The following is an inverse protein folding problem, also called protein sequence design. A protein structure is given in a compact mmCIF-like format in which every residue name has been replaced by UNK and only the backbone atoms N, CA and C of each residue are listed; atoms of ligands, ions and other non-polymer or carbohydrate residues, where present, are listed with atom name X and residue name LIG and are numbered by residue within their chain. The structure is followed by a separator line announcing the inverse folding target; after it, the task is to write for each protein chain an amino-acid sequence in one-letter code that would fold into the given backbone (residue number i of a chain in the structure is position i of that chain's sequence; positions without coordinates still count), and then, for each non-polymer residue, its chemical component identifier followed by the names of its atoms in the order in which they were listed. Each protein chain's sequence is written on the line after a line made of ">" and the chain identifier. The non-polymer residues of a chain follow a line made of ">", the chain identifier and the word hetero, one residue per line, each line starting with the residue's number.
data_IF_878307273501
#
_entry.id   IF_878307273501
#
_cell.length_a   1.000
_cell.length_b   1.000
_cell.length_c   1.000
_cell.angle_alpha   90.00
_cell.angle_beta   90.00
_cell.angle_gamma   90.00
#
_symmetry.space_group_name_H-M   'P 1'
#
loop_
_entity.id
_entity.type
_entity.pdbx_description
1 polymer ?
#
# COMPACT_ATOMS: atom_id res chain seq x y z
N UNK A 1 23.57 12.07 -1.18
CA UNK A 1 22.88 12.47 -0.14
C UNK A 1 21.37 11.65 0.07
N UNK A 2 20.51 11.38 -0.69
CA UNK A 2 19.29 11.12 -0.92
C UNK A 2 18.87 10.38 0.05
N UNK A 3 20.19 8.85 -0.11
CA UNK A 3 19.79 7.45 0.36
C UNK A 3 19.61 7.88 1.88
N UNK A 4 20.03 8.91 2.63
CA UNK A 4 19.96 8.60 4.09
C UNK A 4 18.67 9.35 4.60
N UNK A 5 18.20 10.33 3.88
CA UNK A 5 16.73 10.37 4.04
C UNK A 5 15.81 9.04 3.92
N UNK A 6 16.03 8.36 2.50
CA UNK A 6 15.19 7.47 2.91
C UNK A 6 15.28 6.08 3.11
N UNK A 7 16.44 5.95 4.15
CA UNK A 7 16.75 4.98 5.05
C UNK A 7 16.17 5.59 6.35
N UNK A 8 16.07 6.63 6.76
CA UNK A 8 15.34 7.09 8.13
C UNK A 8 14.04 6.64 8.08
N UNK A 9 13.52 7.38 6.75
CA UNK A 9 11.85 7.40 6.75
C UNK A 9 11.43 5.83 6.46
N UNK A 10 12.27 5.05 5.58
CA UNK A 10 12.02 3.51 6.02
C UNK A 10 12.05 2.87 7.40
N UNK A 11 12.89 3.27 7.99
CA UNK A 11 13.15 2.72 9.43
C UNK A 11 11.54 3.28 10.59
N UNK A 12 11.19 4.41 10.27
CA UNK A 12 9.91 4.71 11.30
C UNK A 12 8.99 4.00 10.13
N UNK A 13 8.83 3.64 9.13
CA UNK A 13 7.86 2.90 8.62
C UNK A 13 7.89 1.55 8.83
N UNK A 14 8.91 1.33 9.38
CA UNK A 14 8.99 -0.74 9.74
C UNK A 14 8.17 -0.49 11.42
N UNK A 15 8.51 0.78 11.94
CA UNK A 15 8.05 0.43 13.47
C UNK A 15 6.50 0.61 13.46
N UNK A 16 5.68 0.95 12.53
CA UNK A 16 4.65 1.73 12.37
C UNK A 16 3.93 0.38 12.31
N UNK A 17 4.35 -0.54 11.62
CA UNK A 17 3.80 -2.55 11.50
C UNK A 17 3.66 -2.99 12.61
N UNK A 18 3.74 -2.02 13.87
CA UNK A 18 3.47 -2.49 15.67
C UNK A 18 1.80 -1.98 15.91
N UNK A 19 0.89 -2.54 15.97
CA UNK A 19 -0.33 -2.56 16.41
C UNK A 19 -1.01 -2.19 15.31
N UNK A 20 -1.08 -2.07 13.98
CA UNK A 20 -2.12 -1.70 12.85
C UNK A 20 -3.02 -2.59 12.60
N UNK A 21 -4.15 -2.53 12.50
CA UNK A 21 -5.12 -3.30 11.95
C UNK A 21 -5.00 -3.75 10.35
N UNK A 22 -4.61 -2.97 9.49
CA UNK A 22 -4.32 -3.00 8.56
C UNK A 22 -3.10 -2.24 7.60
N UNK A 23 -2.28 -2.63 6.90
CA UNK A 23 -1.24 -1.85 5.73
C UNK A 23 -1.69 -2.11 4.47
N UNK A 24 -1.62 -0.66 4.17
CA UNK A 24 -1.92 0.21 2.45
C UNK A 24 -0.58 0.09 2.42
N UNK A 25 0.19 -0.78 1.25
CA UNK A 25 1.23 -0.61 0.51
C UNK A 25 0.95 0.10 -0.87
N UNK A 26 1.57 1.14 -0.84
CA UNK A 26 1.49 2.16 -1.60
C UNK A 26 2.73 2.17 -2.77
N UNK A 27 2.23 1.77 -4.44
CA UNK A 27 4.16 1.31 -5.16
C UNK A 27 3.46 2.44 -6.41
N UNK A 28 4.40 2.48 -7.21
CA UNK A 28 4.37 3.96 -7.92
C UNK A 28 3.98 3.07 -9.60
N UNK A 29 3.32 3.00 -10.41
CA UNK A 29 3.18 2.32 -11.72
C UNK A 29 3.79 0.90 -11.58
N UNK A 30 4.32 1.00 -12.75
CA UNK A 30 5.04 -0.67 -13.12
C UNK A 30 6.56 -0.97 -12.38
N UNK A 31 6.65 0.13 -11.49
CA UNK A 31 8.12 0.32 -10.69
C UNK A 31 7.92 -0.50 -9.42
N UNK A 32 9.00 -1.38 -9.63
CA UNK A 32 9.37 -2.03 -8.66
C UNK A 32 10.66 -2.15 -8.47
N UNK A 33 10.76 -1.28 -7.19
CA UNK A 33 12.13 -0.84 -6.84
C UNK A 33 12.63 -2.03 -5.39
N UNK A 34 14.27 -1.45 -5.16
CA UNK A 34 14.96 -2.40 -4.24
C UNK A 34 14.14 -1.71 -2.78
N UNK A 35 13.73 -0.78 -3.15
CA UNK A 35 13.10 -0.05 -1.67
C UNK A 35 11.69 -1.08 -1.59
N UNK A 36 10.99 -1.14 -2.17
CA UNK A 36 9.95 -1.86 -2.35
C UNK A 36 9.50 -3.50 -1.75
N UNK A 37 11.44 -3.78 -2.57
CA UNK A 37 11.38 -5.30 -2.05
C UNK A 37 11.85 -5.27 -0.71
N UNK A 38 12.43 -4.47 -0.19
CA UNK A 38 12.70 -4.62 1.59
C UNK A 38 11.29 -4.37 1.89
N UNK A 39 10.38 -3.58 1.67
CA UNK A 39 9.57 -3.29 2.24
C UNK A 39 8.27 -4.97 1.91
N UNK A 40 8.36 -5.16 1.13
CA UNK A 40 7.56 -6.31 0.81
C UNK A 40 8.02 -7.92 1.97
N UNK A 41 9.09 -8.03 1.32
CA UNK A 41 9.77 -9.00 2.29
C UNK A 41 9.62 -8.43 3.79
N UNK A 42 9.30 -7.39 4.43
CA UNK A 42 8.94 -7.58 5.60
C UNK A 42 7.82 -7.82 5.94
N UNK A 43 6.61 -7.18 5.08
CA UNK A 43 5.03 -7.59 5.17
C UNK A 43 4.87 -8.85 5.20
N UNK A 44 5.92 -10.24 3.95
CA UNK A 44 5.24 -10.91 3.70
C UNK A 44 5.71 -12.04 5.08
N UNK A 45 6.10 -12.07 5.97
CA UNK A 45 6.33 -12.33 7.13
C UNK A 45 5.38 -11.71 8.58
N UNK A 46 4.77 -10.76 8.19
CA UNK A 46 3.89 -10.23 9.01
C UNK A 46 2.48 -10.98 8.55
N UNK A 47 1.82 -11.05 9.92
CA UNK A 47 0.22 -11.39 10.35
C UNK A 47 -0.47 -10.26 10.14
N UNK A 48 -0.11 -9.34 9.63
CA UNK A 48 -0.64 -7.93 9.29
C UNK A 48 -1.94 -8.29 7.59
N UNK A 49 -3.00 -8.01 7.66
CA UNK A 49 -3.62 -8.05 6.37
C UNK A 49 -2.25 -6.66 5.60
N UNK A 50 -2.27 -6.66 4.35
CA UNK A 50 -1.75 -5.84 3.60
C UNK A 50 -2.74 -5.75 2.21
N UNK A 51 -2.81 -4.68 1.88
CA UNK A 51 -3.60 -4.09 0.60
C UNK A 51 -2.56 -3.43 -0.04
N UNK A 52 -1.91 -3.94 -1.26
CA UNK A 52 -1.43 -2.74 -2.02
C UNK A 52 -2.29 -2.41 -2.74
N UNK A 53 -1.68 -0.87 -3.02
CA UNK A 53 -2.31 -0.03 -3.91
C UNK A 53 -1.55 0.21 -4.76
N UNK A 54 -1.90 0.30 -6.15
CA UNK A 54 -0.91 0.56 -7.59
C UNK A 54 -1.55 1.70 -8.23
N UNK A 55 -0.55 2.94 -7.48
CA UNK A 55 -1.05 4.08 -7.93
C UNK A 55 -0.41 4.62 -9.44
N UNK A 56 -1.08 5.87 -9.60
CA UNK A 56 -1.01 6.18 -11.38
C UNK A 56 -1.20 5.69 -12.15
N UNK A 57 -2.23 4.76 -12.15
CA UNK A 57 -2.76 3.65 -13.63
C UNK A 57 -3.38 5.01 -14.92
N UNK A 58 -3.81 6.00 -14.14
CA UNK A 58 -3.83 7.01 -15.67
C UNK A 58 -2.57 6.85 -16.52
N UNK A 59 -1.43 6.80 -15.74
CA UNK A 59 -0.08 6.93 -16.72
C UNK A 59 0.51 5.82 -17.17
N UNK A 60 -0.24 4.32 -17.39
CA UNK A 60 -0.19 3.08 -17.78
C UNK A 60 -1.40 3.62 -19.08
N UNK A 61 -0.21 3.01 -20.55
CA UNK A 61 -1.13 3.37 -21.79
C UNK A 61 -2.06 1.97 -21.84
N UNK A 62 -0.95 0.58 -21.27
CA UNK A 62 -1.47 -0.80 -21.82
C UNK A 62 -1.42 -1.56 -20.70
N UNK A 63 -3.40 -1.88 -20.86
CA UNK A 63 -3.96 -2.63 -19.89
C UNK A 63 -2.85 -4.14 -19.52
N UNK A 64 -2.73 -4.59 -20.65
CA UNK A 64 -1.22 -5.90 -20.49
C UNK A 64 -0.16 -5.75 -19.56
N UNK A 65 0.47 -4.77 -19.45
CA UNK A 65 1.33 -4.29 -19.06
C UNK A 65 1.08 -4.05 -17.35
N UNK A 66 0.01 -3.68 -16.79
CA UNK A 66 -1.06 -3.59 -15.69
C UNK A 66 -0.85 -4.76 -15.29
N UNK A 67 -1.52 -5.58 -16.27
CA UNK A 67 -1.99 -7.02 -15.73
C UNK A 67 -0.83 -7.56 -15.22
N UNK A 68 0.31 -7.67 -16.25
CA UNK A 68 1.60 -8.54 -15.77
C UNK A 68 2.36 -7.84 -14.70
N UNK A 69 2.22 -6.79 -14.50
CA UNK A 69 2.72 -6.02 -13.01
C UNK A 69 2.22 -6.57 -12.03
N UNK A 70 0.58 -6.53 -11.94
CA UNK A 70 0.39 -7.13 -10.74
C UNK A 70 0.16 -8.61 -10.28
N UNK A 71 0.76 -9.48 -11.35
CA UNK A 71 1.50 -10.70 -11.42
C UNK A 71 2.38 -10.73 -10.68
N UNK A 72 3.30 -10.09 -11.08
CA UNK A 72 4.85 -9.44 -10.20
C UNK A 72 4.69 -9.59 -8.97
N UNK A 73 3.96 -8.25 -8.71
CA UNK A 73 3.32 -8.19 -7.19
C UNK A 73 2.60 -8.90 -6.27
N UNK A 74 1.61 -9.73 -6.78
CA UNK A 74 1.31 -10.66 -6.09
C UNK A 74 2.34 -11.36 -6.12
N UNK A 75 3.30 -12.33 -6.91
CA UNK A 75 4.24 -13.29 -6.71
C UNK A 75 5.38 -12.85 -5.57
N UNK A 76 5.18 -11.63 -5.15
CA UNK A 76 6.05 -11.11 -3.94
C UNK A 76 5.16 -10.85 -2.43
N UNK A 77 3.84 -10.75 -2.97
CA UNK A 77 2.96 -10.73 -1.66
C UNK A 77 1.48 -11.65 -1.83
N UNK A 78 1.95 -13.23 -1.91
CA UNK A 78 1.11 -13.82 -2.36
C UNK A 78 -0.42 -13.47 -2.03
N UNK A 79 -0.48 -12.80 -0.35
CA UNK A 79 -2.01 -12.79 0.54
C UNK A 79 -2.35 -11.89 0.52
N UNK A 80 -1.49 -10.63 -0.42
CA UNK A 80 -2.17 -9.05 0.13
C UNK A 80 -3.18 -9.05 -1.62
N UNK A 81 -4.07 -7.62 -1.13
CA UNK A 81 -5.15 -7.72 -2.06
C UNK A 81 -4.83 -6.67 -2.84
N UNK A 82 -4.47 -6.65 -4.26
CA UNK A 82 -3.87 -5.73 -5.21
C UNK A 82 -5.16 -4.87 -5.58
N UNK A 83 -4.62 -3.33 -5.25
CA UNK A 83 -6.02 -2.48 -5.88
C UNK A 83 -5.04 -1.59 -6.84
N UNK A 84 -5.68 -1.33 -8.03
CA UNK A 84 -5.15 -0.28 -9.03
C UNK A 84 -5.98 0.90 -8.74
N UNK A 85 -5.06 2.03 -8.64
CA UNK A 85 -5.80 3.51 -7.92
C UNK A 85 -5.17 4.24 -9.01
N UNK A 86 -6.32 5.80 -9.50
CA UNK A 86 -5.99 6.70 -9.74
C UNK A 86 -5.52 7.70 -8.17
N UNK A 87 -4.86 7.78 -7.71
CA UNK A 87 -5.05 8.69 -6.07
C UNK A 87 -5.26 10.64 -6.91
N UNK A 88 -4.47 10.95 -8.08
CA UNK A 88 -4.62 12.37 -9.39
C UNK A 88 -6.03 12.34 -9.42
N UNK A 89 -6.72 11.51 -9.72
CA UNK A 89 -8.02 11.51 -10.92
C UNK A 89 -9.16 10.66 -9.76
N UNK A 90 -9.10 10.96 -8.28
CA UNK A 90 -10.04 9.95 -8.12
C UNK A 90 -10.30 8.28 -8.22
N UNK A 91 -9.86 7.64 -9.23
CA UNK A 91 -9.75 5.90 -9.42
C UNK A 91 -9.53 5.20 -8.76
N UNK A 92 -11.04 4.41 -8.75
CA UNK A 92 -10.89 3.30 -7.47
C UNK A 92 -10.30 3.64 -5.86
N UNK A 93 -10.65 5.06 -5.52
CA UNK A 93 -10.22 5.09 -4.25
C UNK A 93 -11.63 5.08 -3.31
N UNK A 94 -12.34 4.75 -3.94
CA UNK A 94 -13.86 3.75 -3.31
C UNK A 94 -13.87 2.75 -3.03
N UNK A 95 -12.84 1.71 -4.07
CA UNK A 95 -12.55 0.46 -3.53
C UNK A 95 -11.23 0.03 -2.81
N UNK A 96 -10.71 0.79 -2.74
CA UNK A 96 -9.25 1.20 -1.90
C UNK A 96 -9.97 1.39 -0.07
N UNK A 97 -10.92 2.56 -0.34
CA UNK A 97 -11.65 2.57 1.14
C UNK A 97 -12.14 1.90 1.35
N UNK A 98 -12.92 0.75 0.74
CA UNK A 98 -14.10 -0.52 1.39
C UNK A 98 -13.12 -1.22 2.05
N UNK A 99 -11.92 -1.61 0.71
CA UNK A 99 -11.01 -2.37 1.51
C UNK A 99 -10.22 -2.13 2.75
N UNK A 100 -10.30 -0.77 3.06
CA UNK A 100 -9.15 -0.53 4.62
C UNK A 100 -10.78 -0.92 5.72
N UNK A 101 -11.77 -0.08 5.50
CA UNK A 101 -13.21 -0.54 5.87
C UNK A 101 -12.90 -1.62 6.69
N UNK A 102 -12.79 -3.09 5.90
CA UNK A 102 -13.32 -4.40 5.70
C UNK A 102 -12.06 -5.09 7.08
N UNK A 103 -10.90 -4.63 7.37
CA UNK A 103 -9.97 -4.71 8.03
C UNK A 103 -10.03 -3.67 9.28
N UNK A 104 -10.53 -2.69 9.63
CA UNK A 104 -11.03 -1.74 10.66
C UNK A 104 -11.83 -2.63 11.94
N UNK A 105 -11.45 -2.85 12.67
CA UNK A 105 -12.48 -3.25 13.67
C UNK A 105 -13.51 -2.28 14.41
N UNK A 106 -14.41 -3.27 14.64
CA UNK A 106 -15.40 -2.15 15.72
C UNK A 106 -14.68 -1.77 17.42
N UNK A 107 -14.60 -0.26 16.99
CA UNK A 107 -14.13 0.28 18.28
C UNK A 107 -14.92 1.45 18.22
N UNK A 108 -14.69 2.07 19.69
CA UNK A 108 -15.37 3.93 19.72
C UNK A 108 -14.61 4.29 19.16
N UNK A 109 -14.93 5.33 18.06
CA UNK A 109 -13.79 6.31 18.02
C UNK A 109 -12.81 7.38 18.76
N UNK A 110 -11.76 7.04 19.08
CA UNK A 110 -10.32 7.24 19.51
C UNK A 110 -10.69 8.66 19.66
N UNK A 111 -10.54 9.36 18.57
CA UNK A 111 -10.42 10.56 18.32
C UNK A 111 -11.87 11.27 17.72
N UNK A 112 -12.41 12.44 18.05
CA UNK A 112 -13.33 13.20 17.92
C UNK A 112 -13.73 13.37 16.57
N UNK A 113 -14.61 13.61 15.53
CA UNK A 113 -14.59 13.58 14.27
C UNK A 113 -14.81 14.85 13.42
N UNK A 114 -14.10 15.90 14.02
CA UNK A 114 -13.50 16.99 13.44
C UNK A 114 -11.91 17.33 13.63
N UNK A 115 -11.49 16.56 14.13
CA UNK A 115 -9.77 16.63 14.54
C UNK A 115 -9.08 16.37 12.89
N UNK A 116 -8.38 17.30 12.41
CA UNK A 116 -7.29 17.02 11.38
C UNK A 116 -5.90 17.27 12.08
N UNK A 117 -5.14 16.19 11.50
CA UNK A 117 -3.95 16.22 11.84
C UNK A 117 -2.79 16.02 10.90
#
# INVERSE_FOLDING_TARGET
>A
QKKAINRVMNRTALNAIHGVDVVVFVVDRLQWSEGDQIVARQLKNSSIPVIVAINKIDRIAEHKDLLEYLNLVQNHLPDAELIPISALHGQHLDMLEQAIIRHIPQSEHHYPADQIT
#
